data_IF_035242580916
#
_entry.id   IF_035242580916
#
_cell.length_a   1.000
_cell.length_b   1.000
_cell.length_c   1.000
_cell.angle_alpha   90.00
_cell.angle_beta   90.00
_cell.angle_gamma   90.00
#
_symmetry.space_group_name_H-M   'P 1'
#
loop_
_entity.id
_entity.type
_entity.pdbx_description
1 polymer ?
#
# COMPACT_ATOMS: atom_id res chain seq x y z
N UNK A 1 14.37 22.30 -4.53
CA UNK A 1 14.46 20.64 -4.49
C UNK A 1 12.98 20.22 -4.03
N UNK A 2 12.26 20.02 -4.47
CA UNK A 2 10.78 19.34 -4.10
C UNK A 2 11.18 17.52 -3.98
N UNK A 3 12.17 17.30 -3.73
CA UNK A 3 12.28 15.58 -3.50
C UNK A 3 10.88 15.44 -2.76
N UNK A 4 9.60 15.03 -3.22
CA UNK A 4 8.88 14.55 -2.35
C UNK A 4 9.27 13.02 -1.87
N UNK A 5 9.57 12.43 -0.53
CA UNK A 5 10.22 11.16 -0.17
C UNK A 5 8.66 10.63 0.35
N UNK A 6 8.70 9.58 0.74
CA UNK A 6 7.50 8.75 1.34
C UNK A 6 7.58 9.16 2.97
N UNK A 7 8.96 9.63 3.57
CA UNK A 7 8.79 10.42 5.14
C UNK A 7 8.21 11.92 4.81
N UNK A 8 8.30 12.45 3.92
CA UNK A 8 7.79 14.05 3.65
C UNK A 8 6.44 13.53 3.39
N UNK A 9 5.45 12.41 3.16
CA UNK A 9 4.34 11.98 2.62
C UNK A 9 4.00 12.23 4.04
N UNK A 10 4.21 11.01 4.78
CA UNK A 10 3.55 10.72 6.22
C UNK A 10 3.58 11.82 7.07
N UNK A 11 4.46 12.34 7.06
CA UNK A 11 4.82 13.86 7.95
C UNK A 11 3.84 14.82 7.94
N UNK A 12 3.52 15.03 6.38
CA UNK A 12 2.51 15.92 5.96
C UNK A 12 0.47 15.36 6.50
N UNK A 13 0.94 14.84 6.59
CA UNK A 13 -0.64 13.72 6.91
C UNK A 13 -0.46 14.09 8.27
N UNK A 14 -1.86 13.55 8.78
CA UNK A 14 -2.78 14.15 10.24
C UNK A 14 -2.13 13.20 11.25
N UNK A 15 -1.68 13.78 12.29
CA UNK A 15 -0.90 13.15 13.37
C UNK A 15 -1.38 12.07 14.04
N UNK A 16 -3.01 11.74 13.81
CA UNK A 16 -3.58 10.06 13.96
C UNK A 16 -3.71 9.15 13.04
N UNK A 17 -2.99 9.59 11.89
CA UNK A 17 -3.41 8.52 10.68
C UNK A 17 -1.20 8.07 10.61
N UNK A 18 -0.36 8.75 10.83
CA UNK A 18 0.76 8.81 11.00
C UNK A 18 1.43 7.58 10.94
N UNK A 19 1.21 6.79 12.42
CA UNK A 19 1.10 6.12 13.18
C UNK A 19 0.86 4.68 11.92
N UNK A 20 -0.45 4.87 11.46
CA UNK A 20 -0.57 3.65 10.81
C UNK A 20 0.37 3.80 9.59
N UNK A 21 0.54 4.44 8.75
CA UNK A 21 1.11 4.87 7.28
C UNK A 21 2.78 4.00 8.00
N UNK A 22 3.07 4.70 8.69
CA UNK A 22 4.64 4.19 9.46
C UNK A 22 4.66 2.91 8.94
N UNK A 23 3.69 2.13 10.08
CA UNK A 23 3.41 0.92 9.91
C UNK A 23 3.06 0.25 8.64
N UNK A 24 2.39 1.12 7.66
CA UNK A 24 1.93 0.44 6.50
C UNK A 24 3.65 0.20 6.06
N UNK A 25 4.18 0.93 6.05
CA UNK A 25 5.81 1.26 5.13
C UNK A 25 6.79 -0.10 5.59
N UNK A 26 6.49 -0.40 6.83
CA UNK A 26 6.99 -0.91 7.56
C UNK A 26 6.61 -2.51 6.96
N UNK A 27 5.05 -2.65 7.30
CA UNK A 27 4.87 -3.63 6.79
C UNK A 27 5.35 -4.20 5.34
N UNK A 28 5.39 -3.26 4.04
CA UNK A 28 5.26 -3.56 2.80
C UNK A 28 7.07 -3.46 2.56
N UNK A 29 7.91 -2.47 3.15
CA UNK A 29 9.60 -3.44 3.28
C UNK A 29 9.86 -4.28 3.84
N UNK A 30 9.40 -5.00 4.58
CA UNK A 30 9.30 -6.03 5.00
C UNK A 30 8.90 -7.38 4.15
N UNK A 31 7.93 -7.10 3.40
CA UNK A 31 7.53 -7.79 2.64
C UNK A 31 7.88 -8.12 1.30
N UNK A 32 8.66 -6.62 1.16
CA UNK A 32 9.37 -6.22 -0.51
C UNK A 32 10.85 -5.58 -0.07
N UNK A 33 11.65 -6.74 0.52
CA UNK A 33 12.90 -5.95 0.97
C UNK A 33 13.70 -5.27 -0.34
N UNK A 34 13.99 -5.74 -1.19
CA UNK A 34 14.30 -5.70 -2.36
C UNK A 34 13.56 -4.22 -3.23
N UNK A 35 12.54 -3.86 -2.60
CA UNK A 35 11.77 -2.70 -3.48
C UNK A 35 12.18 -1.49 -3.18
N UNK A 36 12.00 -0.67 -3.86
CA UNK A 36 12.69 1.33 -3.85
C UNK A 36 11.46 1.70 -3.25
N UNK A 37 11.49 3.06 -2.42
CA UNK A 37 10.68 3.26 -2.20
C UNK A 37 10.82 5.03 -3.06
N UNK A 38 10.02 4.94 -3.82
CA UNK A 38 9.60 6.32 -4.40
C UNK A 38 8.04 7.30 -4.04
N UNK A 39 7.86 8.24 -4.44
CA UNK A 39 6.68 9.25 -4.64
C UNK A 39 6.30 9.21 -6.49
N UNK A 40 5.44 8.41 -6.82
CA UNK A 40 4.65 8.30 -7.78
C UNK A 40 2.79 9.30 -7.59
N UNK A 41 2.57 9.69 -8.20
CA UNK A 41 1.39 10.01 -8.69
C UNK A 41 0.71 10.78 -7.19
N UNK A 42 1.89 11.75 -6.88
CA UNK A 42 1.32 12.01 -5.16
C UNK A 42 1.71 11.53 -4.41
N UNK A 43 1.61 9.60 -4.20
CA UNK A 43 1.42 8.91 -3.49
C UNK A 43 2.56 7.89 -2.95
N UNK A 44 2.99 7.55 -1.98
CA UNK A 44 4.20 6.53 -1.79
C UNK A 44 3.92 5.18 -2.86
N UNK A 45 4.80 4.96 -3.04
CA UNK A 45 4.96 3.24 -4.15
C UNK A 45 6.08 2.95 -3.72
N UNK A 46 5.91 1.81 -3.98
CA UNK A 46 7.03 0.25 -3.99
C UNK A 46 7.15 0.00 -4.82
N UNK A 47 8.53 0.09 -5.82
CA UNK A 47 9.00 -0.67 -7.12
C UNK A 47 10.14 -1.31 -7.25
N UNK A 48 9.92 -2.74 -8.18
CA UNK A 48 11.41 -3.59 -8.42
C UNK A 48 11.18 -3.93 -9.79
N UNK A 49 11.73 -2.79 -10.42
CA UNK A 49 11.41 -2.86 -12.25
C UNK A 49 10.29 -2.35 -12.37
N UNK A 50 8.58 -2.98 -11.77
CA UNK A 50 8.15 -3.10 -11.81
C UNK A 50 6.98 -1.83 -10.63
N UNK A 51 6.19 -1.32 -10.91
CA UNK A 51 5.18 -0.68 -9.50
C UNK A 51 4.54 -2.31 -8.54
N UNK A 52 5.01 -2.47 -7.59
CA UNK A 52 4.58 -3.05 -6.95
C UNK A 52 2.91 -2.91 -6.10
N UNK A 53 3.30 -1.89 -5.57
CA UNK A 53 2.00 -1.42 -4.51
C UNK A 53 2.36 0.09 -3.97
N UNK A 54 0.92 0.64 -3.83
CA UNK A 54 1.12 1.80 -3.53
C UNK A 54 0.12 2.02 -2.29
N UNK A 55 0.13 3.35 -1.80
CA UNK A 55 -0.54 3.08 -0.10
C UNK A 55 -1.02 5.15 -0.82
N UNK A 56 -1.99 5.46 0.40
CA UNK A 56 -2.18 6.87 0.07
C UNK A 56 -3.35 7.06 1.46
N UNK A 57 -3.01 7.51 2.28
CA UNK A 57 -3.98 8.34 3.54
C UNK A 57 -5.23 9.66 2.89
N UNK A 58 -6.68 8.69 2.66
CA UNK A 58 -7.62 9.59 2.58
C UNK A 58 -8.57 10.21 4.45
N UNK A 59 -9.01 11.25 4.07
CA UNK A 59 -9.95 11.51 5.24
C UNK A 59 -10.09 10.40 6.15
N UNK A 60 -11.06 9.49 5.86
CA UNK A 60 -11.61 8.04 6.35
C UNK A 60 -10.77 6.96 6.54
N UNK A 61 -10.18 6.61 5.19
CA UNK A 61 -9.81 5.43 5.30
C UNK A 61 -8.13 4.75 4.62
N UNK A 62 -7.44 4.21 4.70
CA UNK A 62 -6.16 3.80 3.98
C UNK A 62 -6.80 3.29 2.92
N UNK A 63 -6.12 3.63 1.38
CA UNK A 63 -6.14 3.39 0.30
C UNK A 63 -4.84 2.53 0.07
N UNK A 64 -5.01 1.14 -0.56
CA UNK A 64 -3.92 0.58 -0.64
C UNK A 64 -4.30 -0.04 -2.17
N UNK A 65 -3.02 -0.08 -3.03
CA UNK A 65 -3.62 -0.22 -4.60
C UNK A 65 -2.22 -1.54 -4.92
N UNK A 66 -3.01 -2.73 -4.81
CA UNK A 66 -2.03 -3.43 -5.08
C UNK A 66 -1.94 -4.25 -6.47
N UNK A 67 -2.59 -3.20 -7.70
CA UNK A 67 -3.37 -3.65 -9.30
C UNK A 67 -4.61 -4.86 -9.15
N UNK A 68 -5.14 -4.43 -10.33
CA UNK A 68 -6.10 -5.44 -10.41
C UNK A 68 -6.58 -7.06 -10.36
N UNK A 69 -4.70 -7.06 -10.58
CA UNK A 69 -4.52 -8.48 -10.67
C UNK A 69 -4.46 -9.22 -9.34
N UNK A 70 -4.13 -8.20 -8.22
CA UNK A 70 -4.07 -8.77 -6.85
C UNK A 70 -5.54 -8.79 -5.82
N UNK A 71 -6.17 -7.56 -6.44
CA UNK A 71 -7.76 -7.21 -6.34
C UNK A 71 -8.37 -8.75 -6.73
N UNK A 72 -8.74 -8.92 -7.41
CA UNK A 72 -9.33 -10.15 -7.93
C UNK A 72 -8.47 -11.73 -7.30
N UNK A 73 -7.43 -11.67 -6.95
CA UNK A 73 -6.96 -13.18 -6.18
C UNK A 73 -6.98 -13.08 -5.07
N UNK A 74 -7.29 -11.91 -4.10
CA UNK A 74 -7.50 -12.14 -2.69
C UNK A 74 -9.02 -11.52 -2.52
N UNK A 75 -9.89 -11.43 -3.83
CA UNK A 75 -11.29 -10.81 -3.44
C UNK A 75 -12.55 -11.67 -2.45
N UNK A 76 -11.90 -12.72 -2.22
CA UNK A 76 -12.69 -13.39 -0.99
C UNK A 76 -12.32 -12.32 0.73
N UNK A 77 -10.61 -12.20 0.99
CA UNK A 77 -10.14 -11.84 2.20
C UNK A 77 -10.64 -10.31 1.88
N UNK A 78 -11.56 -10.03 0.79
CA UNK A 78 -11.38 -8.37 0.83
C UNK A 78 -12.81 -8.28 1.05
N UNK A 79 -13.64 -9.19 0.96
CA UNK A 79 -14.87 -9.12 1.07
C UNK A 79 -15.81 -8.12 1.88
N UNK A 80 -14.82 -7.81 3.05
CA UNK A 80 -15.51 -7.29 3.80
C UNK A 80 -15.32 -5.59 3.88
N UNK A 81 -14.63 -5.48 2.59
CA UNK A 81 -13.69 -3.98 2.27
C UNK A 81 -14.26 -3.53 1.14
N UNK A 82 -14.25 -2.16 1.13
CA UNK A 82 -14.68 -1.61 -0.14
C UNK A 82 -13.50 -1.54 -0.74
N UNK A 83 -13.87 -2.21 -2.07
CA UNK A 83 -12.53 -2.32 -3.53
C UNK A 83 -13.12 -1.33 -4.75
N UNK A 84 -12.27 -1.30 -5.41
CA UNK A 84 -12.45 -0.84 -7.09
C UNK A 84 -11.26 -1.69 -8.00
N UNK A 85 -11.49 -1.28 -9.14
CA UNK A 85 -10.59 -2.81 -10.17
C UNK A 85 -9.09 -2.76 -9.82
N UNK A 86 -8.42 -1.64 -8.92
CA UNK A 86 -7.38 -2.07 -8.64
C UNK A 86 -6.75 -1.18 -7.01
N UNK A 87 -7.88 -1.43 -6.28
CA UNK A 87 -7.75 -0.11 -5.09
C UNK A 87 -8.50 -1.29 -3.89
N UNK A 88 -8.02 -1.51 -2.57
CA UNK A 88 -9.31 -1.61 -1.35
C UNK A 88 -9.36 -0.48 -0.45
N UNK A 89 -10.19 -0.03 0.25
CA UNK A 89 -9.86 0.94 1.36
C UNK A 89 -10.19 0.09 2.33
N UNK A 90 -9.32 0.41 3.46
CA UNK A 90 -9.32 0.24 5.09
C UNK A 90 -9.55 1.13 5.59
N UNK A 91 -10.72 1.57 6.68
CA UNK A 91 -11.23 2.32 7.37
C UNK A 91 -9.92 2.35 8.91
N UNK A 92 -10.55 3.65 9.11
CA UNK A 92 -9.41 4.25 10.48
C UNK A 92 -10.55 4.21 11.48
N UNK A 93 -11.69 3.40 11.50
CA UNK A 93 -12.34 3.11 12.67
C UNK A 93 -12.39 1.31 13.17
N UNK A 94 -11.54 0.93 11.98
CA UNK A 94 -11.45 -0.78 12.24
C UNK A 94 -9.75 -0.86 12.00
N UNK A 95 -9.61 -2.16 12.59
CA UNK A 95 -8.32 -2.68 12.69
C UNK A 95 -7.53 -2.91 11.53
N UNK A 96 -6.68 -2.29 10.95
CA UNK A 96 -5.98 -1.99 9.47
C UNK A 96 -5.14 -3.97 9.42
N UNK A 97 -5.94 -4.16 8.33
CA UNK A 97 -5.32 -5.79 8.07
C UNK A 97 -4.17 -5.83 7.35
N UNK A 98 -2.70 -5.56 8.38
CA UNK A 98 -1.79 -5.55 7.91
C UNK A 98 -1.31 -7.05 7.67
N UNK A 99 -1.51 -8.53 8.15
CA UNK A 99 -1.05 -9.65 7.20
C UNK A 99 -1.77 -9.29 5.94
N UNK A 100 -2.73 -9.07 5.58
CA UNK A 100 -3.04 -8.88 4.33
C UNK A 100 -2.98 -7.84 3.12
N UNK A 101 -2.26 -7.00 3.67
CA UNK A 101 -1.17 -6.18 3.29
C UNK A 101 0.30 -6.77 3.21
N UNK A 102 0.79 -7.18 3.64
CA UNK A 102 1.93 -8.17 3.49
C UNK A 102 1.69 -9.27 2.17
N UNK A 103 0.96 -9.82 2.63
CA UNK A 103 0.03 -11.13 1.54
C UNK A 103 -0.19 -10.56 0.36
N UNK A 104 -0.24 -9.07 -0.23
CA UNK A 104 -0.94 -9.08 -1.54
C UNK A 104 0.74 -7.84 -1.63
N UNK A 105 1.59 -7.60 -1.36
CA UNK A 105 3.03 -7.21 -0.82
C UNK A 105 3.09 -8.25 -2.06
N UNK A 106 3.75 -9.46 -1.42
CA UNK A 106 4.17 -10.63 -1.55
C UNK A 106 3.89 -11.28 -2.72
N UNK A 107 2.52 -11.66 -3.20
CA UNK A 107 2.09 -11.76 -4.42
C UNK A 107 2.16 -10.72 -5.59
N UNK A 108 2.70 -9.65 -5.44
CA UNK A 108 3.15 -8.62 -6.41
C UNK A 108 4.43 -8.71 -6.52
N UNK A 109 5.30 -9.02 -5.05
CA UNK A 109 6.60 -9.28 -5.79
C UNK A 109 6.75 -10.47 -6.86
N UNK A 110 6.39 -11.69 -6.40
CA UNK A 110 6.54 -13.03 -7.28
C UNK A 110 5.16 -12.54 -8.49
N UNK A 111 4.44 -12.03 -8.83
CA UNK A 111 4.01 -11.93 -10.14
C UNK A 111 4.73 -10.94 -11.06
N UNK A 112 5.67 -10.35 -10.40
CA UNK A 112 6.43 -9.49 -11.31
C UNK A 112 7.63 -10.03 -11.42
N UNK A 113 8.37 -11.00 -10.70
CA UNK A 113 9.32 -11.71 -11.36
C UNK A 113 9.54 -13.25 -12.02
N UNK A 114 7.69 -13.59 -12.30
CA UNK A 114 7.24 -14.82 -12.94
C UNK A 114 6.75 -13.89 -14.71
N UNK A 115 7.50 -12.66 -14.87
CA UNK A 115 6.97 -12.31 -16.41
C UNK A 115 8.59 -12.28 -17.23
#
# INVERSE_FOLDING_TARGET
>A
MNSQTVEAYIANTPAAVQPILEKVRKTIRAAAPEANEKISYGIPTYHQGENLIHFAAAKKHLGIYPTPKAIVHFQKELANYQTSKGTVQFPYDQPIPYDLITKMTKYRVAETANK
#
